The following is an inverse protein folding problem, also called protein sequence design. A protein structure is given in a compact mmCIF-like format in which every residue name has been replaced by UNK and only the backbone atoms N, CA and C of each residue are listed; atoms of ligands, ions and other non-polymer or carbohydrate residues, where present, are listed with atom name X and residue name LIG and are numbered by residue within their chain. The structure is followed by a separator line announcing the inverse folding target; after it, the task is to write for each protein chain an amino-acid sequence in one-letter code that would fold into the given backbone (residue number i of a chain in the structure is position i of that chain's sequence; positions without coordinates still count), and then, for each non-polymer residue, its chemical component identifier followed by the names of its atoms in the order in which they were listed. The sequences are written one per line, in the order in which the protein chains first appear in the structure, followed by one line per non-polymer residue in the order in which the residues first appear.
data_IF_925384135242
#
_entry.id   IF_925384135242
#
_cell.length_a   1.000
_cell.length_b   1.000
_cell.length_c   1.000
_cell.angle_alpha   90.00
_cell.angle_beta   90.00
_cell.angle_gamma   90.00
#
_symmetry.space_group_name_H-M   'P 1'
#
loop_
_entity.id
_entity.type
_entity.pdbx_description
1 polymer ?
#
# COMPACT_ATOMS: atom_id res chain seq x y z
N UNK A 1 -3.39 14.86 4.63
CA UNK A 1 -3.37 14.46 5.88
C UNK A 1 -2.05 14.31 6.39
N UNK A 2 -1.38 15.45 7.29
CA UNK A 2 -0.02 14.97 7.96
C UNK A 2 0.09 13.96 9.07
N UNK A 3 1.63 13.14 8.64
CA UNK A 3 1.67 11.99 9.74
C UNK A 3 2.47 12.82 10.01
N UNK A 4 2.60 12.11 11.80
CA UNK A 4 3.33 12.57 12.98
C UNK A 4 4.49 11.68 12.97
N UNK A 5 5.82 12.46 13.17
CA UNK A 5 7.01 11.63 13.29
C UNK A 5 6.84 10.40 14.48
N UNK A 6 6.01 10.35 15.09
CA UNK A 6 6.28 9.35 16.32
C UNK A 6 5.60 8.29 15.47
N UNK A 7 4.52 7.92 14.50
CA UNK A 7 4.25 6.82 13.31
C UNK A 7 4.99 6.86 12.49
N UNK A 8 6.30 7.44 12.18
CA UNK A 8 6.77 6.79 10.84
C UNK A 8 8.37 6.27 11.70
N UNK A 9 8.50 5.30 10.66
CA UNK A 9 9.48 4.18 11.56
C UNK A 9 10.37 3.55 9.91
N UNK A 10 11.93 4.12 10.23
CA UNK A 10 12.94 3.75 9.18
C UNK A 10 13.21 2.40 8.64
N UNK A 11 12.97 2.06 7.40
CA UNK A 11 13.56 0.75 7.13
C UNK A 11 14.66 0.47 6.91
N UNK A 12 15.02 -0.61 7.31
CA UNK A 12 15.80 -1.75 7.14
C UNK A 12 15.81 -1.47 5.14
N UNK A 13 16.85 -2.56 5.11
CA UNK A 13 16.93 -3.52 3.81
C UNK A 13 15.17 -4.00 3.28
N UNK A 14 15.34 -4.69 4.21
CA UNK A 14 14.08 -5.61 3.58
C UNK A 14 12.94 -4.95 5.26
N UNK A 15 11.79 -4.50 4.26
CA UNK A 15 10.66 -4.30 5.34
C UNK A 15 9.45 -5.06 4.80
N UNK A 16 8.62 -5.57 6.25
CA UNK A 16 7.64 -6.38 5.77
C UNK A 16 6.55 -5.77 6.59
N UNK A 17 4.97 -6.38 6.42
CA UNK A 17 3.49 -6.28 6.80
C UNK A 17 3.25 -7.29 6.73
N UNK A 18 2.48 -7.73 7.64
CA UNK A 18 1.84 -9.02 7.90
C UNK A 18 1.15 -8.89 9.22
N UNK A 19 -0.04 -9.53 8.66
CA UNK A 19 -1.46 -9.79 9.44
C UNK A 19 -2.13 -11.07 8.93
N UNK A 20 -2.54 -12.22 9.99
CA UNK A 20 -3.43 -13.10 9.33
C UNK A 20 -3.23 -14.21 8.34
N UNK A 21 -1.72 -14.27 8.02
CA UNK A 21 -1.45 -15.20 7.19
C UNK A 21 -1.14 -13.86 5.81
N UNK A 22 -1.30 -13.18 6.07
CA UNK A 22 -1.12 -12.44 4.54
C UNK A 22 0.53 -11.79 4.78
N UNK A 23 0.91 -11.47 3.69
CA UNK A 23 1.96 -10.27 3.86
C UNK A 23 2.58 -9.62 2.42
N UNK A 24 3.06 -8.70 3.00
CA UNK A 24 3.94 -7.80 2.13
C UNK A 24 5.14 -7.37 2.44
N UNK A 25 6.11 -7.76 1.58
CA UNK A 25 7.71 -7.27 1.39
C UNK A 25 8.33 -6.58 0.67
N UNK A 26 8.65 -5.25 1.24
CA UNK A 26 9.31 -4.39 0.05
C UNK A 26 11.12 -4.87 0.17
N UNK A 27 11.73 -5.00 -0.34
CA UNK A 27 13.15 -5.54 -0.57
C UNK A 27 13.75 -4.17 -1.29
N UNK A 28 14.81 -4.00 -0.76
CA UNK A 28 15.56 -2.20 -1.45
C UNK A 28 14.85 -1.34 -0.29
N UNK A 29 14.64 -1.32 0.79
CA UNK A 29 13.41 -0.80 1.27
C UNK A 29 14.67 0.47 2.31
N UNK A 30 16.25 0.45 2.42
CA UNK A 30 16.81 1.10 3.40
C UNK A 30 16.04 2.70 3.36
N UNK A 31 15.79 3.28 2.10
CA UNK A 31 15.59 5.10 2.08
C UNK A 31 14.23 4.76 2.43
N UNK A 32 13.17 4.35 2.67
CA UNK A 32 11.74 3.77 3.04
C UNK A 32 11.05 4.18 4.20
N UNK A 33 10.11 4.91 4.98
CA UNK A 33 9.41 5.06 5.74
C UNK A 33 8.39 4.26 6.00
N UNK A 34 8.38 3.62 7.17
CA UNK A 34 6.62 2.44 6.91
C UNK A 34 5.64 3.35 7.82
N UNK A 35 4.52 3.26 7.59
CA UNK A 35 3.95 4.24 8.81
C UNK A 35 2.66 3.22 8.57
N UNK A 36 2.30 2.46 10.05
CA UNK A 36 1.15 1.93 10.35
C UNK A 36 -0.06 2.45 10.62
N UNK A 37 -0.88 2.64 9.81
CA UNK A 37 -2.18 4.00 8.93
C UNK A 37 -3.21 3.08 10.75
N UNK A 38 -3.30 2.00 10.21
CA UNK A 38 -4.52 0.99 10.82
C UNK A 38 -4.27 0.80 11.98
N UNK A 39 -4.42 1.64 13.82
CA UNK A 39 -3.93 1.13 15.13
C UNK A 39 -2.92 2.35 15.31
N UNK A 40 -2.47 3.13 14.66
CA UNK A 40 -1.51 3.75 14.91
C UNK A 40 -2.39 5.27 14.13
N UNK A 41 -1.86 5.51 13.46
CA UNK A 41 -2.37 6.82 12.84
C UNK A 41 -3.83 7.34 13.27
N UNK A 42 -4.79 5.74 12.90
CA UNK A 42 -6.15 6.12 13.42
C UNK A 42 -6.07 4.99 14.66
N UNK A 43 -6.46 5.02 15.90
CA UNK A 43 -6.15 4.19 17.01
C UNK A 43 -7.10 3.67 16.65
N UNK A 44 -7.33 1.86 17.49
CA UNK A 44 -8.13 1.24 17.34
C UNK A 44 -9.53 1.76 17.87
N UNK A 45 -10.88 1.51 17.53
CA UNK A 45 -12.02 2.14 17.48
C UNK A 45 -12.54 3.65 16.93
N UNK A 46 -11.70 3.88 16.05
CA UNK A 46 -11.95 4.84 15.20
C UNK A 46 -11.99 4.19 14.02
N UNK A 47 -13.30 4.86 13.64
CA UNK A 47 -14.48 4.53 12.54
C UNK A 47 -13.81 4.72 11.15
N UNK A 48 -12.76 5.87 10.87
CA UNK A 48 -12.27 6.25 9.35
C UNK A 48 -11.77 4.91 8.70
N UNK A 49 -12.31 4.93 7.32
CA UNK A 49 -11.90 3.82 6.15
C UNK A 49 -10.56 4.18 5.85
N UNK A 50 -9.77 3.30 6.11
CA UNK A 50 -8.33 3.65 5.63
C UNK A 50 -7.82 2.12 5.59
N UNK A 51 -6.34 2.31 4.74
CA UNK A 51 -5.63 1.03 4.63
C UNK A 51 -4.68 0.54 5.72
N UNK A 52 -4.14 -0.59 5.92
CA UNK A 52 -3.26 -0.78 6.86
C UNK A 52 -2.05 0.33 6.93
N UNK A 53 -1.24 -0.45 5.78
CA UNK A 53 0.01 0.32 6.09
C UNK A 53 0.36 1.38 4.44
N UNK A 54 0.96 2.55 4.68
CA UNK A 54 1.82 2.91 3.99
C UNK A 54 3.25 3.49 4.33
N UNK A 55 4.18 2.64 2.91
CA UNK A 55 5.85 2.70 2.71
C UNK A 55 5.79 4.29 1.78
N UNK A 56 6.85 5.17 1.82
CA UNK A 56 6.83 5.83 1.17
C UNK A 56 8.42 6.34 1.41
N UNK A 57 9.40 6.93 0.61
CA UNK A 57 10.70 7.53 0.38
C UNK A 57 10.81 9.20 0.02
N UNK A 58 12.03 10.07 0.82
CA UNK A 58 11.64 11.42 0.32
C UNK A 58 13.26 11.90 -0.32
N UNK A 59 13.19 12.54 -0.90
CA UNK A 59 14.38 13.43 -1.03
C UNK A 59 13.88 14.59 -1.36
N UNK A 60 14.74 15.40 -0.41
CA UNK A 60 14.68 16.86 -0.39
C UNK A 60 13.18 17.30 -0.29
N UNK A 61 12.96 16.43 0.96
CA UNK A 61 11.41 16.55 1.52
C UNK A 61 10.10 16.51 0.49
N UNK A 62 10.27 15.74 -0.84
CA UNK A 62 9.47 15.31 -1.31
C UNK A 62 9.69 13.59 -1.60
N UNK A 63 7.54 13.53 -1.43
CA UNK A 63 8.11 11.87 -1.76
C UNK A 63 8.25 11.94 -3.26
N UNK A 64 8.73 10.79 -3.46
CA UNK A 64 9.13 10.06 -4.88
C UNK A 64 8.53 8.79 -5.25
N UNK A 65 8.07 8.15 -4.26
CA UNK A 65 6.90 7.13 -4.29
C UNK A 65 6.27 6.95 -3.17
N UNK A 66 5.40 5.89 -3.32
CA UNK A 66 4.68 5.64 -2.04
C UNK A 66 3.87 4.42 -2.49
N UNK A 67 3.48 3.79 -1.52
CA UNK A 67 3.07 2.40 -1.10
C UNK A 67 1.96 1.97 -0.22
N UNK A 68 0.33 2.04 -1.10
CA UNK A 68 -0.72 1.64 0.14
C UNK A 68 -0.70 0.27 0.18
N UNK A 69 -0.90 -0.77 1.27
CA UNK A 69 -1.40 -1.63 1.76
C UNK A 69 -2.66 -2.28 2.42
N UNK A 70 -3.11 -2.88 2.29
CA UNK A 70 -4.27 -3.68 2.80
C UNK A 70 -4.00 -4.49 2.86
N UNK A 71 -3.91 -5.80 4.25
CA UNK A 71 -3.61 -6.53 4.16
C UNK A 71 -4.92 -7.44 4.47
N UNK A 72 -5.94 -6.85 4.46
CA UNK A 72 -7.20 -8.35 5.03
C UNK A 72 -8.49 -8.57 3.92
N UNK A 73 -8.38 -9.75 4.45
CA UNK A 73 -10.27 -9.89 3.75
C UNK A 73 -10.36 -10.46 2.99
N UNK A 74 -11.06 -10.90 2.63
CA UNK A 74 -12.08 -12.20 2.02
C UNK A 74 -12.50 -11.05 0.90
N UNK A 75 -12.78 -9.88 1.96
CA UNK A 75 -14.16 -8.78 0.72
C UNK A 75 -13.07 -7.64 -0.28
N UNK A 76 -12.70 -8.30 -0.95
CA UNK A 76 -11.68 -7.47 -2.41
C UNK A 76 -12.49 -5.83 -2.48
N UNK A 77 -13.30 -6.07 -2.81
CA UNK A 77 -14.64 -4.47 -2.47
C UNK A 77 -13.73 -3.24 -1.65
N UNK A 78 -14.09 -4.07 -0.39
CA UNK A 78 -14.14 -3.85 0.83
C UNK A 78 -12.07 -3.24 0.90
N UNK A 79 -11.46 -3.88 0.36
CA UNK A 79 -10.03 -3.90 0.53
C UNK A 79 -9.32 -2.56 -0.69
N UNK A 80 -10.23 -2.72 -2.15
CA UNK A 80 -9.83 -1.79 -2.67
C UNK A 80 -10.80 0.06 -2.30
N UNK A 81 -11.97 -0.43 -1.60
CA UNK A 81 -12.60 1.80 -0.81
C UNK A 81 -11.28 1.34 0.07
N UNK A 82 -10.77 0.64 0.61
CA UNK A 82 -9.98 1.49 2.05
C UNK A 82 -8.64 1.71 1.50
N UNK A 83 -7.84 1.29 0.18
CA UNK A 83 -6.84 1.79 -0.47
C UNK A 83 -7.03 3.15 -0.86
N UNK A 84 -9.02 3.29 -1.91
CA UNK A 84 -8.82 4.70 -2.23
C UNK A 84 -9.07 5.64 -1.20
N UNK A 85 -9.62 5.14 0.07
CA UNK A 85 -9.67 6.55 0.97
C UNK A 85 -8.56 6.78 1.29
N UNK A 86 -7.87 6.05 1.77
CA UNK A 86 -6.34 6.71 2.24
C UNK A 86 -5.31 7.00 0.92
N UNK A 87 -5.57 6.89 -0.21
CA UNK A 87 -4.64 7.46 -0.79
C UNK A 87 -5.20 8.67 -0.93
N UNK A 88 -7.00 9.07 -0.86
CA UNK A 88 -6.90 10.21 -0.45
C UNK A 88 -6.93 11.01 0.41
N UNK A 89 -6.61 10.71 1.76
CA UNK A 89 -6.22 11.56 2.46
C UNK A 89 -4.47 11.92 2.64
N UNK A 90 -3.74 10.77 2.24
CA UNK A 90 -2.45 10.70 2.61
C UNK A 90 -1.36 10.91 1.15
N UNK A 91 -1.69 11.01 -0.05
CA UNK A 91 -1.48 10.62 -1.06
C UNK A 91 -0.40 12.29 -1.58
N UNK A 92 0.69 12.34 -1.70
CA UNK A 92 2.12 13.24 -2.09
C UNK A 92 2.41 13.34 -3.21
N UNK A 93 3.09 11.80 -3.87
CA UNK A 93 3.58 12.07 -5.48
C UNK A 93 2.62 11.36 -6.23
N UNK A 94 3.45 11.80 -7.47
CA UNK A 94 2.41 10.86 -8.68
C UNK A 94 3.03 10.11 -9.01
N UNK A 95 3.78 8.94 -7.95
CA UNK A 95 4.21 7.84 -8.41
C UNK A 95 3.76 7.06 -7.44
N UNK A 96 2.61 5.91 -7.46
CA UNK A 96 2.02 5.51 -6.44
C UNK A 96 1.40 4.15 -6.80
N UNK A 97 1.97 3.05 -6.03
CA UNK A 97 1.25 1.64 -6.07
C UNK A 97 0.52 1.65 -4.90
N UNK A 98 -0.66 0.58 -5.11
CA UNK A 98 -1.72 -0.22 -3.92
C UNK A 98 -1.82 -1.25 -3.76
N UNK A 99 -1.75 -2.18 -3.41
CA UNK A 99 -1.55 -3.69 -3.32
C UNK A 99 -2.92 -3.94 -2.29
N UNK A 100 -3.71 -4.97 -2.89
CA UNK A 100 -4.75 -5.64 -1.63
C UNK A 100 -4.19 -6.74 -1.51
N UNK A 101 -4.26 -7.29 -0.20
CA UNK A 101 -3.60 -8.77 -0.23
C UNK A 101 -4.45 -9.42 0.64
N UNK A 102 -5.17 -10.39 -0.20
CA UNK A 102 -6.09 -11.14 0.05
C UNK A 102 -5.80 -12.77 0.70
N UNK A 103 -6.80 -13.47 1.47
CA UNK A 103 -6.67 -14.73 1.96
C UNK A 103 -6.57 -15.64 0.31
N UNK A 104 -8.14 -15.26 -0.75
CA UNK A 104 -8.11 -15.33 -2.00
C UNK A 104 -8.57 -14.85 -2.22
N UNK A 105 -8.71 -14.68 -3.57
CA UNK A 105 -9.07 -14.08 -4.67
C UNK A 105 -9.58 -14.38 -5.57
N UNK A 106 -11.27 -14.73 -5.52
CA UNK A 106 -12.55 -15.20 -6.14
C UNK A 106 -12.02 -14.74 -7.54
N UNK A 107 -13.38 -15.38 -8.76
CA UNK A 107 -12.86 -15.30 -9.88
C UNK A 107 -14.05 -14.50 -9.89
N UNK A 108 -14.64 -14.05 -9.20
CA UNK A 108 -16.27 -13.23 -9.09
C UNK A 108 -15.36 -11.38 -9.18
N UNK A 109 -14.50 -11.38 -8.57
CA UNK A 109 -14.56 -10.24 -8.51
C UNK A 109 -13.76 -9.51 -9.98
N UNK A 110 -13.17 -10.53 -10.67
CA UNK A 110 -12.50 -10.09 -11.76
C UNK A 110 -12.58 -8.92 -12.70
N UNK A 111 -14.07 -8.89 -13.20
CA UNK A 111 -14.37 -7.36 -13.45
C UNK A 111 -14.22 -6.59 -12.61
N UNK A 112 -14.52 -6.18 -11.42
CA UNK A 112 -14.11 -5.44 -10.50
C UNK A 112 -12.64 -4.73 -10.48
N UNK A 113 -12.03 -5.84 -10.27
CA UNK A 113 -10.56 -5.83 -10.20
C UNK A 113 -10.34 -4.66 -12.00
N UNK A 114 -10.20 -5.65 -12.67
CA UNK A 114 -10.13 -4.86 -13.72
C UNK A 114 -10.30 -3.07 -14.27
N UNK A 115 -11.77 -2.83 -13.85
CA UNK A 115 -12.10 -2.00 -13.77
C UNK A 115 -11.53 -0.87 -12.96
N UNK A 116 -11.10 -1.03 -11.52
CA UNK A 116 -10.74 -0.46 -10.57
C UNK A 116 -9.06 0.13 -10.79
N UNK A 117 -8.78 -1.39 -11.46
CA UNK A 117 -7.14 -1.06 -12.13
C UNK A 117 -7.25 0.05 -12.70
N UNK A 118 -7.82 -0.09 -14.06
CA UNK A 118 -8.28 1.44 -14.84
C UNK A 118 -8.36 2.80 -13.98
N UNK A 119 -9.45 2.63 -13.14
CA UNK A 119 -9.24 3.58 -12.85
C UNK A 119 -8.32 4.32 -12.03
N UNK A 120 -7.93 3.61 -11.01
CA UNK A 120 -6.73 4.13 -10.34
C UNK A 120 -5.81 4.54 -10.82
N UNK A 121 -4.96 4.07 -12.53
CA UNK A 121 -4.11 4.24 -12.95
C UNK A 121 -4.66 5.83 -13.65
N UNK A 122 -5.30 5.45 -13.94
CA UNK A 122 -6.25 7.44 -15.07
C UNK A 122 -6.66 8.39 -14.22
N UNK A 123 -6.88 7.73 -12.82
CA UNK A 123 -7.71 8.77 -12.02
C UNK A 123 -6.61 9.66 -10.76
N UNK A 124 -5.98 8.19 -10.48
CA UNK A 124 -5.50 8.37 -8.96
C UNK A 124 -3.51 8.01 -9.29
N UNK A 125 -3.41 8.11 -10.74
CA UNK A 125 -1.97 7.87 -10.80
C UNK A 125 -1.50 6.60 -10.12
N UNK A 126 -2.04 5.84 -9.96
CA UNK A 126 -1.46 4.53 -9.19
C UNK A 126 -1.53 3.20 -9.86
N UNK A 127 -0.76 2.66 -9.49
CA UNK A 127 -0.98 1.06 -9.88
C UNK A 127 -1.23 -0.06 -8.99
N UNK A 128 -2.38 -0.29 -9.16
CA UNK A 128 -3.12 -1.73 -8.34
C UNK A 128 -3.05 -2.93 -8.57
N UNK A 129 -2.96 -3.62 -7.65
CA UNK A 129 -2.21 -4.75 -7.70
C UNK A 129 -3.23 -5.66 -6.67
N UNK A 130 -3.82 -6.58 -7.09
CA UNK A 130 -4.58 -7.63 -6.00
C UNK A 130 -3.87 -8.66 -6.07
N UNK A 131 -3.67 -9.36 -4.85
CA UNK A 131 -3.01 -10.75 -4.62
C UNK A 131 -3.24 -11.07 -3.24
N UNK A 132 -3.13 -12.55 -3.84
CA UNK A 132 -3.01 -13.73 -2.34
C UNK A 132 -2.41 -13.88 -1.52
N UNK A 133 -2.27 -14.32 -0.24
CA UNK A 133 -1.67 -14.33 0.52
C UNK A 133 -0.02 -13.66 0.80
N UNK A 134 0.65 -13.59 -0.30
CA UNK A 134 1.67 -12.75 -0.45
C UNK A 134 2.08 -12.35 -0.75
N UNK A 135 2.86 -10.93 -0.93
CA UNK A 135 3.55 -10.28 -1.91
C UNK A 135 5.24 -10.01 -2.15
N UNK A 136 5.70 -10.04 -2.81
CA UNK A 136 6.89 -9.55 -2.34
C UNK A 136 7.59 -8.66 -3.82
N UNK A 137 8.08 -7.61 -3.35
CA UNK A 137 8.80 -6.54 -4.25
C UNK A 137 9.82 -5.77 -4.41
N UNK A 138 10.66 -6.18 -5.39
CA UNK A 138 11.94 -5.23 -4.84
C UNK A 138 11.81 -3.80 -5.69
N UNK A 139 12.13 -2.79 -5.12
CA UNK A 139 12.61 -1.46 -5.07
C UNK A 139 13.68 -1.02 -6.23
N UNK A 140 13.71 -0.90 -7.35
CA UNK A 140 14.63 -0.35 -8.16
C UNK A 140 14.86 1.39 -7.96
N UNK A 141 16.34 1.65 -7.53
CA UNK A 141 16.84 3.08 -7.39
C UNK A 141 16.64 3.63 -8.39
N UNK A 142 17.57 3.61 -9.75
CA UNK A 142 17.72 4.02 -10.80
C UNK A 142 16.45 4.68 -11.56
N UNK A 143 15.27 3.59 -11.06
CA UNK A 143 13.98 4.12 -12.24
C UNK A 143 12.97 4.78 -11.37
N UNK A 144 13.63 3.94 -9.42
CA UNK A 144 12.01 4.56 -8.77
C UNK A 144 10.43 3.91 -9.08
N UNK A 145 10.91 2.56 -9.10
CA UNK A 145 9.94 1.68 -9.68
C UNK A 145 9.78 0.02 -8.98
N UNK A 146 8.57 -0.51 -8.90
CA UNK A 146 8.83 -1.60 -8.14
C UNK A 146 8.61 -2.43 -9.38
N UNK A 147 9.32 -3.93 -9.15
CA UNK A 147 8.81 -4.88 -9.35
C UNK A 147 8.54 -6.14 -8.59
N UNK A 148 6.87 -7.15 -8.93
CA UNK A 148 6.58 -8.03 -8.21
C UNK A 148 7.77 -9.31 -8.14
N UNK A 149 7.57 -9.71 -7.13
CA UNK A 149 8.81 -11.71 -7.56
C UNK A 149 7.62 -12.27 -7.47
N UNK A 150 8.11 -13.44 -8.09
CA UNK A 150 7.05 -14.35 -8.65
C UNK A 150 7.34 -15.55 -6.73
#
# INVERSE_FOLDING_TARGET
MEIKEEHKEICGSIATCQENNRSFTLKNATDFIKVKIDGAVFPNGDKTVRCDYLFFNEKEQERIIEIFVELKGKDVEKAIKQLEQSIEMFAQSNRRYAFAVATNVSTQFNTLIQKKTKEFKQKKHTDLKVRSKAVQCNYHTDTNTLSISQ
#
